data_IF_728111317583
#
_entry.id   IF_728111317583
#
_cell.length_a   1.000
_cell.length_b   1.000
_cell.length_c   1.000
_cell.angle_alpha   90.00
_cell.angle_beta   90.00
_cell.angle_gamma   90.00
#
_symmetry.space_group_name_H-M   'P 1'
#
loop_
_entity.id
_entity.type
_entity.pdbx_description
1 polymer ?
#
# COMPACT_ATOMS: atom_id res chain seq x y z
N UNK A 1 8.02 -59.20 -16.13
CA UNK A 1 6.75 -58.81 -15.57
C UNK A 1 6.58 -57.83 -14.27
N UNK A 2 7.50 -57.20 -14.16
CA UNK A 2 7.05 -56.35 -12.82
C UNK A 2 7.57 -55.06 -12.63
N UNK A 3 6.88 -54.14 -12.78
CA UNK A 3 7.11 -52.90 -12.87
C UNK A 3 8.09 -51.58 -13.42
N UNK A 4 8.33 -50.95 -13.75
CA UNK A 4 9.43 -49.85 -13.52
C UNK A 4 8.60 -48.71 -12.83
N UNK A 5 9.25 -48.60 -11.54
CA UNK A 5 8.44 -47.54 -10.87
C UNK A 5 9.11 -45.86 -11.73
N UNK A 6 7.94 -45.92 -12.65
CA UNK A 6 7.93 -44.36 -12.98
C UNK A 6 7.41 -43.38 -11.88
N UNK A 7 8.33 -43.17 -11.23
CA UNK A 7 7.72 -41.54 -10.43
C UNK A 7 8.13 -40.47 -11.11
N UNK A 8 6.97 -40.18 -11.19
CA UNK A 8 7.19 -38.28 -12.29
C UNK A 8 7.85 -36.87 -11.34
N UNK A 9 9.14 -37.38 -11.53
CA UNK A 9 9.68 -35.82 -11.16
C UNK A 9 8.91 -34.64 -11.42
N UNK A 10 8.42 -34.41 -10.02
CA UNK A 10 7.55 -33.38 -9.62
C UNK A 10 9.01 -32.34 -9.40
N UNK A 11 9.39 -31.50 -10.11
CA UNK A 11 10.16 -30.55 -10.37
C UNK A 11 9.65 -29.50 -10.40
N UNK A 12 8.77 -29.37 -9.30
CA UNK A 12 7.86 -28.26 -8.64
C UNK A 12 8.44 -26.78 -8.94
N UNK A 13 8.30 -26.29 -10.22
CA UNK A 13 8.11 -24.96 -10.90
C UNK A 13 7.16 -24.31 -9.65
N UNK A 14 7.50 -23.94 -8.17
CA UNK A 14 6.71 -23.04 -7.66
C UNK A 14 6.49 -22.07 -8.08
N UNK A 15 4.80 -21.86 -8.90
CA UNK A 15 4.53 -21.28 -9.58
C UNK A 15 5.38 -19.14 -8.88
N UNK A 16 5.77 -18.64 -10.09
CA UNK A 16 6.77 -17.42 -10.27
C UNK A 16 6.06 -16.97 -9.08
N UNK A 17 4.76 -16.85 -8.62
CA UNK A 17 4.08 -15.85 -7.79
C UNK A 17 3.75 -16.16 -6.28
N UNK A 18 3.79 -17.23 -5.80
CA UNK A 18 4.38 -17.96 -4.62
C UNK A 18 5.80 -17.87 -4.17
N UNK A 19 6.69 -17.81 -4.83
CA UNK A 19 8.43 -17.43 -4.60
C UNK A 19 8.24 -15.95 -4.55
N UNK A 20 7.84 -15.08 -5.65
CA UNK A 20 7.72 -13.52 -4.97
C UNK A 20 6.81 -13.03 -4.14
N UNK A 21 5.25 -13.59 -3.96
CA UNK A 21 4.89 -13.46 -2.72
C UNK A 21 5.47 -13.82 -1.26
N UNK A 22 6.03 -14.79 -0.83
CA UNK A 22 7.62 -15.45 0.07
C UNK A 22 8.19 -14.34 0.40
N UNK A 23 9.01 -14.14 -0.90
CA UNK A 23 9.89 -12.82 -0.63
C UNK A 23 9.42 -11.53 -0.20
N UNK A 24 8.46 -11.07 -0.71
CA UNK A 24 8.03 -9.84 -0.79
C UNK A 24 7.27 -10.19 0.71
N UNK A 25 7.10 -10.98 1.34
CA UNK A 25 6.15 -11.25 2.88
C UNK A 25 7.48 -11.07 3.86
N UNK A 26 8.58 -12.00 3.47
CA UNK A 26 10.15 -11.80 4.06
C UNK A 26 10.70 -10.56 4.23
N UNK A 27 10.55 -9.76 3.07
CA UNK A 27 11.35 -8.61 3.20
C UNK A 27 10.69 -7.41 4.15
N UNK A 28 9.45 -7.70 4.18
CA UNK A 28 8.33 -6.82 4.50
C UNK A 28 8.03 -5.44 3.37
N UNK A 29 7.94 -5.83 1.99
CA UNK A 29 8.16 -5.06 0.71
C UNK A 29 6.53 -5.39 0.55
N UNK A 30 5.91 -6.49 0.89
CA UNK A 30 4.71 -6.83 0.83
C UNK A 30 3.30 -5.82 1.82
N UNK A 31 4.00 -5.00 2.81
CA UNK A 31 3.13 -4.54 3.78
C UNK A 31 3.36 -2.63 3.05
N UNK A 32 4.43 -2.67 2.70
CA UNK A 32 4.98 -1.66 1.98
C UNK A 32 4.14 -1.29 0.85
N UNK A 33 3.52 -2.71 -0.11
CA UNK A 33 2.87 -2.43 -1.60
C UNK A 33 1.72 -3.00 -0.83
N UNK A 34 0.83 -2.87 0.31
CA UNK A 34 0.06 -3.12 0.69
C UNK A 34 -0.34 -1.68 0.68
N UNK A 35 -0.07 -0.73 1.36
CA UNK A 35 -0.40 0.52 2.10
C UNK A 35 0.35 1.61 0.91
N UNK A 36 1.32 1.01 -0.15
CA UNK A 36 1.06 1.95 -1.44
C UNK A 36 0.06 2.55 -1.70
N UNK A 37 -1.19 1.33 -1.94
CA UNK A 37 -2.14 1.98 -2.40
C UNK A 37 -2.86 3.55 -1.56
N UNK A 38 -2.90 3.18 -0.32
CA UNK A 38 -3.39 4.44 0.88
C UNK A 38 -2.57 5.90 0.57
N UNK A 39 -1.41 5.38 0.16
CA UNK A 39 -0.49 6.69 0.11
C UNK A 39 -0.31 7.18 -1.89
N UNK A 40 -1.02 6.57 -2.43
CA UNK A 40 -1.48 7.13 -3.84
C UNK A 40 -2.62 7.67 -3.83
N UNK A 41 -3.44 6.72 -3.21
CA UNK A 41 -5.45 7.33 -2.85
C UNK A 41 -5.00 8.67 -2.08
N UNK A 42 -4.22 8.85 -0.97
CA UNK A 42 -4.21 10.24 -0.34
C UNK A 42 -3.90 10.84 -1.96
N UNK A 43 -2.70 11.02 -1.78
CA UNK A 43 -1.66 11.87 -2.98
C UNK A 43 -2.62 11.97 -4.39
N UNK A 44 -3.82 11.27 -4.32
CA UNK A 44 -4.60 12.11 -5.83
C UNK A 44 -6.00 12.32 -5.33
N UNK A 45 -6.27 12.37 -4.14
CA UNK A 45 -7.14 12.69 -3.50
C UNK A 45 -6.67 14.27 -3.37
N UNK A 46 -5.60 14.96 -2.89
CA UNK A 46 -5.54 16.24 -2.96
C UNK A 46 -5.33 17.00 -4.15
N UNK A 47 -4.65 16.57 -5.03
CA UNK A 47 -3.88 16.60 -6.26
C UNK A 47 -2.49 17.17 -6.09
N UNK A 48 -2.38 17.38 -7.03
CA UNK A 48 -0.51 17.51 -7.30
C UNK A 48 -0.21 18.77 -6.46
N UNK A 49 -0.86 19.90 -5.85
CA UNK A 49 -0.48 21.37 -5.11
C UNK A 49 -0.21 21.03 -4.11
N UNK A 50 -1.44 20.31 -3.54
CA UNK A 50 -1.42 20.37 -2.17
C UNK A 50 -0.85 18.76 -1.83
N UNK A 51 -0.51 18.48 -2.17
CA UNK A 51 0.03 16.85 -1.65
C UNK A 51 1.73 17.22 -1.67
N UNK A 52 1.79 18.03 -1.85
CA UNK A 52 3.34 18.53 -1.78
C UNK A 52 3.68 19.45 -0.25
N UNK A 53 2.34 19.79 -0.14
CA UNK A 53 2.18 20.41 1.88
C UNK A 53 1.80 19.19 2.68
N UNK A 54 1.21 18.08 2.14
CA UNK A 54 0.36 17.27 3.02
C UNK A 54 0.65 16.45 2.74
N UNK A 55 2.19 15.46 3.41
CA UNK A 55 2.51 14.38 2.71
C UNK A 55 2.40 13.10 3.41
N UNK A 56 1.29 11.96 2.95
CA UNK A 56 1.15 10.93 4.17
C UNK A 56 2.80 10.18 4.11
N UNK A 57 3.18 10.06 5.55
CA UNK A 57 4.70 9.34 5.75
C UNK A 57 4.69 8.18 6.64
N UNK A 58 3.19 7.69 6.90
CA UNK A 58 3.17 5.69 7.53
C UNK A 58 1.75 5.82 7.46
N UNK A 59 1.45 4.51 7.27
CA UNK A 59 -0.45 3.89 7.38
C UNK A 59 0.27 2.56 8.10
N UNK A 60 -0.68 2.89 9.42
CA UNK A 60 -0.58 1.71 10.54
C UNK A 60 -2.40 1.66 10.81
N UNK A 61 -2.90 0.72 11.06
CA UNK A 61 -3.52 0.46 11.84
C UNK A 61 -5.39 1.40 11.77
N UNK A 62 -5.12 1.79 10.06
CA UNK A 62 -6.27 2.19 9.84
C UNK A 62 -6.20 3.66 10.07
N UNK A 63 -4.67 4.37 10.15
CA UNK A 63 -4.63 5.51 10.21
C UNK A 63 -3.55 5.99 9.18
N UNK A 64 -3.71 7.07 8.75
CA UNK A 64 -2.79 7.27 8.12
C UNK A 64 -1.99 8.94 8.48
N UNK A 65 -0.77 8.52 8.71
CA UNK A 65 0.05 9.73 9.07
C UNK A 65 0.13 10.54 7.92
N UNK A 66 0.09 11.47 8.20
CA UNK A 66 0.39 12.96 7.11
C UNK A 66 1.42 14.60 7.69
N UNK A 67 2.36 14.43 7.16
CA UNK A 67 3.61 15.35 7.65
C UNK A 67 2.90 16.61 6.55
N UNK A 68 3.10 17.76 7.54
CA UNK A 68 2.52 19.07 6.48
C UNK A 68 3.36 20.11 6.81
N UNK A 69 3.75 21.23 5.75
CA UNK A 69 5.01 21.74 6.30
C UNK A 69 4.57 23.14 7.09
N UNK A 70 3.47 23.30 7.51
CA UNK A 70 3.32 24.74 8.40
C UNK A 70 2.42 24.43 9.33
N UNK A 71 1.84 25.20 10.25
CA UNK A 71 1.10 25.10 11.00
C UNK A 71 0.12 25.72 10.31
N UNK A 72 0.25 26.21 9.64
CA UNK A 72 -1.12 27.05 8.60
C UNK A 72 -1.72 26.02 8.12
N UNK A 73 -0.95 25.25 7.24
CA UNK A 73 -1.32 23.83 6.33
C UNK A 73 -1.95 22.89 7.67
N UNK A 74 -1.82 22.37 8.39
CA UNK A 74 -1.63 21.64 9.49
C UNK A 74 -3.60 22.72 10.02
N UNK A 75 -3.79 23.26 10.24
CA UNK A 75 -5.01 24.06 10.94
C UNK A 75 -6.04 23.64 9.27
N UNK A 76 -6.05 24.68 8.49
CA UNK A 76 -6.52 24.42 7.04
C UNK A 76 -6.89 22.58 7.37
N UNK A 77 -5.76 21.69 6.92
CA UNK A 77 -6.05 20.32 6.85
C UNK A 77 -7.08 19.89 7.82
N UNK A 78 -7.08 19.83 9.17
CA UNK A 78 -7.89 19.70 10.16
C UNK A 78 -9.18 20.18 10.40
N UNK A 79 -9.73 21.63 10.45
CA UNK A 79 -10.79 21.89 10.57
C UNK A 79 -11.34 22.04 9.33
N UNK A 80 -10.86 21.98 8.17
CA UNK A 80 -11.78 22.59 6.86
C UNK A 80 -11.57 21.54 5.94
N UNK A 81 -10.82 20.69 5.29
CA UNK A 81 -10.47 20.43 4.42
C UNK A 81 -9.98 18.55 4.21
N UNK A 82 -10.02 18.06 5.46
CA UNK A 82 -9.11 16.89 5.98
C UNK A 82 -10.07 15.82 5.94
N UNK A 83 -11.48 16.15 6.07
CA UNK A 83 -12.90 15.32 6.23
C UNK A 83 -12.84 14.73 5.02
N UNK A 84 -12.89 15.61 4.34
CA UNK A 84 -12.91 15.29 2.79
C UNK A 84 -12.34 14.75 1.78
N UNK A 85 -11.31 14.77 2.22
CA UNK A 85 -10.11 14.55 1.23
C UNK A 85 -9.60 12.96 1.92
N UNK A 86 -9.99 12.50 3.28
CA UNK A 86 -9.94 11.01 4.05
C UNK A 86 -11.15 10.45 3.35
N UNK A 87 -12.60 10.85 2.92
CA UNK A 87 -13.55 10.21 2.55
C UNK A 87 -13.32 10.09 0.62
N UNK A 88 -12.88 10.98 0.37
CA UNK A 88 -12.20 10.66 -1.09
C UNK A 88 -11.23 9.56 -1.43
N UNK A 89 -9.75 9.66 -0.45
CA UNK A 89 -9.26 8.64 -0.47
C UNK A 89 -9.64 7.32 -0.13
N UNK A 90 -10.24 7.50 1.23
CA UNK A 90 -10.85 5.83 1.09
C UNK A 90 -12.04 5.05 0.07
N UNK A 91 -12.99 6.24 -0.25
CA UNK A 91 -13.48 5.69 -1.57
C UNK A 91 -12.34 4.82 -2.60
N UNK A 92 -11.58 6.17 -3.14
CA UNK A 92 -10.45 5.69 -4.30
C UNK A 92 -9.76 4.21 -3.28
N UNK A 93 -9.42 3.60 -2.19
CA UNK A 93 -9.03 2.23 -1.25
C UNK A 93 -9.96 1.41 -1.82
N UNK A 94 -10.95 1.69 -2.00
CA UNK A 94 -12.41 0.20 -1.57
C UNK A 94 -12.89 0.32 -0.26
#
# INVERSE_FOLDING_TARGET
MTDIDNQPRRGGVAPLGRAVSQFLAASGLGDKMRNWKVHEAWRDALGPELAQHATSVDFRRGELIVEVDSAAHKHELVNFTGEQYRKEANRRVG
#
